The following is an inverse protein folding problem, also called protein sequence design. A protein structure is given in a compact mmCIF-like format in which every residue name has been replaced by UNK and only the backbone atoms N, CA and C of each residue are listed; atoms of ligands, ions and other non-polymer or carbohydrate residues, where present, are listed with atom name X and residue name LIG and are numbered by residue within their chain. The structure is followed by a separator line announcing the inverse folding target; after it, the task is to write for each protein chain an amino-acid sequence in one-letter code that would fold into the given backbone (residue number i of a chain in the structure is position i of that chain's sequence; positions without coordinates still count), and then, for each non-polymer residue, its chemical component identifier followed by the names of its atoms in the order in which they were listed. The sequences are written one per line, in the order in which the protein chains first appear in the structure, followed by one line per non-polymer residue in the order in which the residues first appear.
data_IF_527975736257
#
_entry.id   IF_527975736257
#
_cell.length_a   1.000
_cell.length_b   1.000
_cell.length_c   1.000
_cell.angle_alpha   90.00
_cell.angle_beta   90.00
_cell.angle_gamma   90.00
#
_symmetry.space_group_name_H-M   'P 1'
#
loop_
_entity.id
_entity.type
_entity.pdbx_description
1 polymer ?
#
# COMPACT_ATOMS: atom_id res chain seq x y z
N UNK A 1 -49.52 -5.00 -15.84
CA UNK A 1 -47.90 -4.82 -16.33
C UNK A 1 -46.48 -4.55 -15.57
N UNK A 2 -46.27 -4.88 -15.25
CA UNK A 2 -45.03 -5.20 -14.76
C UNK A 2 -44.01 -4.27 -15.94
N UNK A 3 -43.50 -2.92 -15.22
CA UNK A 3 -42.51 -2.38 -16.02
C UNK A 3 -41.05 -2.76 -15.55
N UNK A 4 -40.59 -3.51 -16.26
CA UNK A 4 -39.20 -3.62 -16.08
C UNK A 4 -38.28 -2.58 -16.15
N UNK A 5 -37.63 -2.84 -15.05
CA UNK A 5 -36.46 -1.92 -14.76
C UNK A 5 -35.69 -1.96 -15.65
N UNK A 6 -34.84 -0.55 -15.52
CA UNK A 6 -34.16 -0.61 -17.10
C UNK A 6 -33.25 -1.06 -16.98
N UNK A 7 -32.43 -2.43 -17.55
CA UNK A 7 -31.28 -2.93 -17.48
C UNK A 7 -30.48 -1.81 -17.85
N UNK A 8 -29.64 -1.66 -16.65
CA UNK A 8 -28.45 -0.28 -17.07
C UNK A 8 -27.21 -1.17 -17.60
N UNK A 9 -27.74 -1.40 -19.28
CA UNK A 9 -26.29 -1.41 -19.85
C UNK A 9 -25.10 -0.98 -20.03
N UNK A 10 -23.89 -1.31 -18.62
CA UNK A 10 -22.99 -0.15 -18.65
C UNK A 10 -22.57 0.38 -19.69
N UNK A 11 -22.49 1.78 -20.06
CA UNK A 11 -22.13 2.50 -21.04
C UNK A 11 -20.47 2.35 -20.79
N UNK A 12 -20.02 1.72 -22.12
CA UNK A 12 -18.68 2.27 -22.10
C UNK A 12 -17.58 3.32 -20.98
N UNK A 13 -16.50 2.74 -20.68
CA UNK A 13 -15.78 4.15 -19.66
C UNK A 13 -15.53 4.92 -20.80
N UNK A 14 -15.70 6.43 -20.66
CA UNK A 14 -15.20 7.34 -21.23
C UNK A 14 -13.60 7.03 -21.74
N UNK A 15 -13.00 6.99 -22.24
CA UNK A 15 -10.92 7.26 -23.07
C UNK A 15 -10.45 7.65 -22.08
N UNK A 16 -10.88 8.25 -21.07
CA UNK A 16 -9.51 9.44 -19.91
C UNK A 16 -10.29 8.19 -18.87
N UNK A 17 -10.72 7.79 -18.83
CA UNK A 17 -11.78 6.66 -17.25
C UNK A 17 -10.30 5.86 -17.27
N UNK A 18 -9.80 6.01 -15.31
CA UNK A 18 -9.01 4.85 -15.04
C UNK A 18 -9.52 3.74 -14.89
N UNK A 19 -11.26 3.37 -15.50
CA UNK A 19 -11.76 2.14 -14.96
C UNK A 19 -11.31 1.21 -16.42
N UNK A 20 -10.80 1.63 -17.38
CA UNK A 20 -10.25 1.02 -18.22
C UNK A 20 -9.02 0.35 -17.89
N UNK A 21 -8.18 0.40 -16.74
CA UNK A 21 -7.03 -0.39 -16.53
C UNK A 21 -8.29 -1.52 -15.84
N UNK A 22 -8.15 -2.92 -16.40
CA UNK A 22 -8.65 -4.02 -15.92
C UNK A 22 -8.30 -4.13 -14.62
N UNK A 23 -7.53 -3.79 -13.99
CA UNK A 23 -6.82 -3.85 -12.67
C UNK A 23 -7.55 -3.11 -11.81
N UNK A 24 -7.91 -1.49 -11.86
CA UNK A 24 -9.11 -0.64 -11.33
C UNK A 24 -10.20 -0.77 -11.27
N UNK A 25 -10.41 -1.54 -12.73
CA UNK A 25 -12.09 -1.97 -12.62
C UNK A 25 -12.33 -2.64 -11.89
N UNK A 26 -11.49 -3.81 -11.28
CA UNK A 26 -11.77 -5.18 -10.59
C UNK A 26 -11.14 -4.66 -9.13
N UNK A 27 -10.64 -4.21 -8.75
CA UNK A 27 -10.46 -3.25 -7.30
C UNK A 27 -12.07 -2.83 -7.20
N UNK A 28 -12.45 -2.11 -8.24
CA UNK A 28 -13.84 -1.10 -7.72
C UNK A 28 -14.75 -2.45 -7.97
N UNK A 29 -14.85 -3.19 -8.25
CA UNK A 29 -15.85 -3.87 -8.38
C UNK A 29 -16.22 -5.78 -7.49
N UNK A 30 -14.79 -5.55 -6.98
CA UNK A 30 -14.10 -6.78 -6.11
C UNK A 30 -15.04 -6.44 -4.90
N UNK A 31 -16.13 -7.26 -4.31
CA UNK A 31 -16.58 -7.69 -2.84
C UNK A 31 -15.62 -7.52 -1.46
N UNK A 32 -14.45 -8.14 -2.18
CA UNK A 32 -13.39 -8.98 -1.18
C UNK A 32 -13.29 -7.42 -0.16
N UNK A 33 -12.61 -6.37 -0.93
CA UNK A 33 -12.14 -5.64 -0.48
C UNK A 33 -12.54 -4.26 -0.56
N UNK A 34 -12.85 -3.73 0.28
CA UNK A 34 -13.68 -2.51 0.70
C UNK A 34 -13.09 -0.96 0.87
N UNK A 35 -13.38 -0.06 0.09
CA UNK A 35 -13.13 1.20 0.62
C UNK A 35 -13.69 2.07 1.24
N UNK A 36 -12.66 2.24 2.35
CA UNK A 36 -13.35 3.74 3.67
C UNK A 36 -12.72 4.84 3.30
N UNK A 37 -13.35 5.62 3.34
CA UNK A 37 -12.84 7.02 4.13
C UNK A 37 -12.20 7.86 5.31
N UNK A 38 -11.50 8.26 5.32
CA UNK A 38 -10.83 8.51 6.29
C UNK A 38 -11.19 10.21 6.36
N UNK A 39 -10.87 10.70 7.44
CA UNK A 39 -11.26 12.36 7.71
C UNK A 39 -9.75 12.90 7.94
N UNK A 40 -9.67 12.67 6.51
CA UNK A 40 -8.02 13.18 6.16
C UNK A 40 -8.82 14.62 4.98
N UNK A 41 -8.01 15.40 4.53
CA UNK A 41 -7.80 16.37 3.80
C UNK A 41 -5.99 15.97 2.88
N UNK A 42 -6.03 15.80 1.82
CA UNK A 42 -5.33 15.43 1.36
C UNK A 42 -4.39 16.57 0.46
N UNK A 43 -4.85 17.55 0.55
CA UNK A 43 -4.18 18.74 0.02
C UNK A 43 -3.12 18.88 1.15
N UNK A 44 -3.17 18.63 2.41
CA UNK A 44 -1.77 18.97 3.35
C UNK A 44 -0.91 18.04 2.63
N UNK A 45 -1.30 16.82 1.83
CA UNK A 45 0.28 16.37 1.01
C UNK A 45 0.39 16.80 -0.23
N UNK A 46 -0.58 17.60 -0.94
CA UNK A 46 -0.69 17.13 -2.45
C UNK A 46 0.52 19.09 -2.41
N UNK A 47 0.26 19.94 -1.14
CA UNK A 47 1.16 21.22 -1.04
C UNK A 47 2.23 21.11 -0.24
N UNK A 48 2.76 19.76 -0.07
CA UNK A 48 4.10 19.15 0.48
C UNK A 48 4.41 19.88 1.56
N UNK A 49 3.14 20.23 2.62
CA UNK A 49 3.35 20.35 3.68
C UNK A 49 3.56 19.32 4.98
N UNK A 50 2.48 18.05 4.83
CA UNK A 50 2.45 16.67 4.96
C UNK A 50 3.53 15.74 3.81
N UNK A 51 4.54 15.62 4.02
CA UNK A 51 5.58 15.12 3.71
C UNK A 51 5.53 13.33 3.40
N UNK A 52 3.97 12.90 3.68
CA UNK A 52 3.62 11.46 3.34
C UNK A 52 2.08 11.46 2.95
N UNK A 53 1.30 10.56 2.24
CA UNK A 53 0.28 10.06 2.60
C UNK A 53 -0.45 9.52 3.60
N UNK A 54 -1.54 9.90 4.34
CA UNK A 54 -1.51 8.86 5.81
C UNK A 54 -3.04 8.28 5.04
N UNK A 55 -3.68 7.89 3.64
CA UNK A 55 -4.84 6.79 3.91
C UNK A 55 -4.73 5.59 4.53
N UNK A 56 -3.25 4.88 3.76
CA UNK A 56 -3.32 3.64 4.13
C UNK A 56 -4.07 2.53 3.95
N UNK A 57 -3.65 1.40 4.26
CA UNK A 57 -4.78 0.15 4.41
C UNK A 57 -5.15 -0.55 5.26
N UNK A 58 -5.42 -1.54 5.34
CA UNK A 58 -5.23 -2.90 6.28
C UNK A 58 -5.56 -4.12 5.64
N UNK A 59 -4.58 -4.82 5.24
CA UNK A 59 -4.90 -5.77 4.83
C UNK A 59 -5.92 -7.50 5.65
N UNK A 60 -5.62 -7.09 6.70
CA UNK A 60 -5.94 -7.93 7.43
C UNK A 60 -7.73 -7.30 7.22
N UNK A 61 -8.12 -6.37 7.97
CA UNK A 61 -9.36 -6.29 7.57
C UNK A 61 -10.12 -5.57 5.92
N UNK A 62 -9.38 -6.31 5.19
CA UNK A 62 -9.36 -5.98 3.48
C UNK A 62 -10.03 -4.69 3.06
N UNK A 63 -9.56 -4.11 3.38
CA UNK A 63 -9.70 -2.22 2.94
C UNK A 63 -8.79 -1.46 3.29
N UNK A 64 -9.32 -0.72 1.67
CA UNK A 64 -7.95 -0.06 1.02
C UNK A 64 -8.57 1.26 1.64
N UNK A 65 -7.90 2.42 2.52
CA UNK A 65 -8.43 3.66 3.04
C UNK A 65 -8.57 4.97 2.06
N UNK A 66 -8.70 5.95 1.48
CA UNK A 66 -8.68 6.88 1.22
C UNK A 66 -9.43 8.49 2.14
N UNK A 67 -8.77 9.48 1.94
CA UNK A 67 -9.01 11.14 2.37
C UNK A 67 -10.41 11.14 1.86
N UNK A 68 -10.77 11.70 3.09
CA UNK A 68 -12.91 12.07 2.23
C UNK A 68 -12.53 13.34 1.26
N UNK A 69 -11.33 14.39 1.60
CA UNK A 69 -11.40 15.37 0.69
C UNK A 69 -9.78 14.88 0.02
N UNK A 70 -9.92 14.41 -1.71
CA UNK A 70 -8.91 13.93 -1.58
C UNK A 70 -8.99 13.65 -3.65
N UNK A 71 -7.86 13.61 -4.79
CA UNK A 71 -8.73 13.34 -6.09
C UNK A 71 -9.05 11.78 -6.51
N UNK A 72 -9.27 11.09 -5.60
CA UNK A 72 -9.81 8.99 -5.51
C UNK A 72 -11.07 9.90 -4.90
N UNK A 73 -11.15 10.22 -3.93
CA UNK A 73 -12.38 10.60 -3.25
C UNK A 73 -13.77 11.10 -4.36
N UNK A 74 -13.42 11.99 -5.19
CA UNK A 74 -13.88 13.09 -6.18
C UNK A 74 -14.13 12.03 -6.84
N UNK A 75 -13.31 11.51 -7.62
CA UNK A 75 -13.26 10.62 -8.99
C UNK A 75 -14.08 9.23 -8.51
N UNK A 76 -13.95 8.66 -7.21
CA UNK A 76 -15.12 7.70 -6.92
C UNK A 76 -16.80 7.80 -7.08
N UNK A 77 -16.95 9.28 -6.86
CA UNK A 77 -18.26 9.50 -6.89
C UNK A 77 -18.65 9.07 -8.79
N UNK A 78 -18.08 8.76 -9.90
CA UNK A 78 -18.38 9.01 -11.05
C UNK A 78 -17.33 8.21 -11.56
N UNK A 79 -16.72 7.21 -11.56
CA UNK A 79 -15.41 6.67 -12.06
C UNK A 79 -15.37 5.96 -13.22
N UNK A 80 -16.40 5.95 -13.65
CA UNK A 80 -16.72 5.83 -15.06
C UNK A 80 -16.76 7.14 -16.37
N UNK A 81 -16.24 8.51 -15.55
CA UNK A 81 -16.64 9.42 -16.41
C UNK A 81 -15.15 9.75 -16.89
N UNK A 82 -14.46 11.05 -17.30
CA UNK A 82 -13.15 11.17 -17.75
C UNK A 82 -12.54 11.61 -16.48
N UNK A 83 -11.44 11.27 -15.75
CA UNK A 83 -10.54 11.82 -14.97
C UNK A 83 -9.65 12.27 -14.81
N UNK A 84 -9.49 13.30 -16.23
CA UNK A 84 -9.41 14.25 -16.68
C UNK A 84 -9.22 15.50 -15.44
N UNK A 85 -10.31 16.12 -15.36
CA UNK A 85 -10.48 17.05 -14.15
C UNK A 85 -9.90 16.94 -12.78
N UNK A 86 -10.14 15.63 -12.29
CA UNK A 86 -9.39 15.29 -11.06
C UNK A 86 -7.83 14.96 -11.14
N UNK A 87 -6.95 14.12 -12.34
CA UNK A 87 -5.91 14.60 -12.48
C UNK A 87 -4.94 15.47 -12.36
N UNK A 88 -5.28 16.87 -11.13
CA UNK A 88 -3.88 17.77 -11.00
C UNK A 88 -3.14 17.26 -10.85
N UNK A 89 -1.94 17.46 -11.32
CA UNK A 89 -0.53 17.38 -10.65
C UNK A 89 0.26 15.83 -10.72
N UNK A 90 -0.72 15.15 -11.76
CA UNK A 90 -0.92 13.40 -11.40
C UNK A 90 -1.06 12.72 -10.23
N UNK A 91 -2.19 13.36 -9.45
CA UNK A 91 -2.50 13.40 -7.97
C UNK A 91 -3.32 12.26 -7.85
N UNK A 92 -4.44 12.22 -8.77
CA UNK A 92 -5.60 10.85 -8.91
C UNK A 92 -5.27 9.99 -9.26
N UNK A 93 -4.15 9.67 -10.63
CA UNK A 93 -3.25 8.95 -10.97
C UNK A 93 -2.39 8.02 -10.23
N UNK A 94 -1.82 8.87 -9.35
CA UNK A 94 -0.88 7.96 -8.36
C UNK A 94 -1.82 7.62 -7.23
N UNK A 95 -2.81 8.01 -7.01
CA UNK A 95 -4.06 8.09 -5.93
C UNK A 95 -4.56 6.56 -6.51
N UNK A 96 -5.09 6.37 -7.89
CA UNK A 96 -6.05 5.31 -7.88
C UNK A 96 -5.07 3.78 -8.20
N UNK A 97 -3.75 4.35 -8.52
CA UNK A 97 -2.25 3.54 -8.43
C UNK A 97 -1.94 2.53 -7.18
N UNK A 98 -1.64 3.50 -6.35
CA UNK A 98 -1.51 3.38 -4.91
C UNK A 98 -2.54 2.42 -4.61
N UNK A 99 -4.12 2.82 -4.41
CA UNK A 99 -4.99 2.38 -3.98
C UNK A 99 -5.03 0.77 -4.54
N UNK A 100 -5.15 0.42 -6.01
CA UNK A 100 -5.00 -1.02 -6.78
C UNK A 100 -3.56 -1.75 -6.09
N UNK A 101 -2.73 -0.74 -5.31
CA UNK A 101 -1.69 -1.98 -4.86
C UNK A 101 -2.14 -2.54 -3.59
N UNK A 102 -2.37 -1.76 -3.07
CA UNK A 102 -3.24 -1.89 -1.33
C UNK A 102 -4.03 -3.10 -1.79
N UNK A 103 -5.02 -2.83 -2.47
CA UNK A 103 -6.36 -3.69 -3.39
C UNK A 103 -5.72 -5.18 -3.35
N UNK A 104 -4.25 -5.44 -3.94
CA UNK A 104 -3.56 -6.13 -4.08
C UNK A 104 -2.93 -7.19 -2.81
N UNK A 105 -2.96 -5.94 -1.72
CA UNK A 105 -2.26 -6.66 -0.55
C UNK A 105 -3.51 -7.58 0.13
N UNK A 106 -4.10 -7.00 0.29
CA UNK A 106 -5.49 -7.32 0.82
C UNK A 106 -6.15 -8.47 -0.04
N UNK A 107 -6.19 -8.92 -1.00
CA UNK A 107 -6.02 -10.19 -1.92
C UNK A 107 -5.10 -11.26 -1.69
N UNK A 108 -4.30 -10.94 -1.66
CA UNK A 108 -2.89 -11.99 -1.74
C UNK A 108 -2.91 -12.19 -0.42
N UNK A 109 -3.59 -11.56 0.70
CA UNK A 109 -3.53 -11.66 2.50
C UNK A 109 -4.75 -12.79 2.22
N UNK A 110 -5.67 -12.60 1.60
CA UNK A 110 -6.66 -13.94 1.25
C UNK A 110 -6.73 -15.09 0.71
N UNK A 111 -5.49 -15.07 -0.51
CA UNK A 111 -5.09 -16.08 -1.34
C UNK A 111 -4.58 -17.18 -0.37
N UNK A 112 -3.88 -16.10 0.66
CA UNK A 112 -2.73 -16.50 1.46
C UNK A 112 -2.98 -17.51 2.43
N UNK A 113 -4.59 -16.87 2.84
CA UNK A 113 -5.17 -17.48 3.96
C UNK A 113 -6.17 -18.95 3.45
N UNK A 114 -6.07 -19.10 2.02
CA UNK A 114 -6.34 -20.42 1.42
C UNK A 114 -5.65 -21.43 1.12
N UNK A 115 -4.57 -20.92 0.56
CA UNK A 115 -3.19 -22.01 0.63
C UNK A 115 -2.55 -22.69 1.40
N UNK A 116 -2.42 -21.26 2.42
CA UNK A 116 -1.78 -21.92 3.68
C UNK A 116 -2.49 -21.76 5.47
N UNK A 117 -4.34 -22.25 5.21
CA UNK A 117 -4.52 -22.35 6.26
C UNK A 117 -4.65 -22.52 7.77
N UNK A 118 -2.89 -23.54 7.74
CA UNK A 118 -2.31 -23.44 9.22
C UNK A 118 -1.55 -22.58 9.81
N UNK A 119 -0.94 -21.09 8.61
CA UNK A 119 -0.90 -20.48 9.41
C UNK A 119 -1.34 -19.42 10.22
N UNK A 120 -2.78 -19.17 9.41
CA UNK A 120 -3.80 -18.30 10.26
C UNK A 120 -3.39 -17.00 10.18
N UNK A 121 -2.81 -16.74 9.18
CA UNK A 121 -2.14 -15.20 8.98
C UNK A 121 -3.27 -14.05 8.63
N UNK A 122 -4.50 -13.81 8.13
CA UNK A 122 -5.38 -13.01 8.44
C UNK A 122 -6.48 -13.26 9.30
N UNK A 123 -6.30 -14.11 10.36
CA UNK A 123 -7.38 -14.76 11.39
C UNK A 123 -7.07 -15.55 12.92
N UNK A 124 -5.59 -15.91 13.18
CA UNK A 124 -4.63 -16.09 13.97
C UNK A 124 -4.39 -15.11 14.93
N UNK A 125 -4.59 -15.49 16.46
CA UNK A 125 -3.44 -14.24 17.13
C UNK A 125 -1.67 -14.69 16.36
N UNK A 126 -1.08 -13.22 16.61
CA UNK A 126 0.49 -13.27 16.28
C UNK A 126 0.80 -13.54 17.77
N UNK A 127 1.45 -14.13 17.93
CA UNK A 127 2.39 -14.60 19.07
C UNK A 127 3.53 -14.78 18.44
N UNK A 128 5.42 -14.55 19.59
CA UNK A 128 5.94 -14.57 19.02
C UNK A 128 6.90 -15.75 18.67
N UNK A 129 6.69 -16.94 18.77
CA UNK A 129 6.45 -18.37 18.00
C UNK A 129 5.84 -18.38 16.48
N UNK A 130 4.99 -17.64 16.05
CA UNK A 130 4.56 -17.42 14.80
C UNK A 130 4.52 -16.06 13.94
N UNK A 131 5.46 -14.96 14.63
CA UNK A 131 5.58 -13.86 14.06
C UNK A 131 6.56 -13.80 13.05
N UNK A 132 7.57 -14.60 12.63
CA UNK A 132 8.44 -14.48 11.67
C UNK A 132 7.74 -15.30 10.37
N UNK A 133 6.10 -16.19 10.80
CA UNK A 133 5.83 -16.63 9.44
C UNK A 133 4.79 -15.12 9.30
N UNK A 134 4.14 -14.68 10.04
CA UNK A 134 3.51 -13.80 9.66
C UNK A 134 3.84 -12.53 8.60
N UNK A 135 5.62 -12.38 9.36
CA UNK A 135 6.23 -11.41 8.51
C UNK A 135 6.62 -11.94 7.15
N UNK A 136 6.97 -13.55 7.04
CA UNK A 136 6.86 -13.87 5.57
C UNK A 136 5.92 -13.72 4.69
N UNK A 137 4.97 -14.22 5.10
CA UNK A 137 3.51 -14.14 4.44
C UNK A 137 3.18 -12.51 4.32
N UNK A 138 3.30 -11.87 4.98
CA UNK A 138 3.24 -10.39 4.80
C UNK A 138 4.26 -9.65 3.92
N UNK A 139 5.62 -10.03 3.81
CA UNK A 139 6.06 -9.61 2.70
C UNK A 139 5.92 -10.60 1.25
N UNK A 140 5.08 -11.50 1.23
CA UNK A 140 4.76 -12.09 0.20
C UNK A 140 3.56 -11.32 -0.48
N UNK A 141 2.83 -10.65 0.23
CA UNK A 141 1.52 -9.76 0.16
C UNK A 141 2.04 -8.26 -0.66
N UNK A 142 3.60 -8.12 -0.13
CA UNK A 142 4.72 -7.01 -0.99
C UNK A 142 4.72 -7.45 -2.09
N UNK A 143 5.52 -8.85 -2.22
CA UNK A 143 5.68 -9.42 -3.70
C UNK A 143 4.78 -9.10 -4.51
N UNK A 144 3.35 -9.23 -4.06
CA UNK A 144 2.19 -9.42 -4.88
C UNK A 144 1.93 -8.09 -5.51
N UNK A 145 1.70 -7.05 -4.46
CA UNK A 145 1.28 -5.67 -4.51
C UNK A 145 2.11 -5.45 -5.70
N UNK A 146 3.69 -5.43 -5.49
CA UNK A 146 4.66 -4.87 -6.79
C UNK A 146 4.94 -5.51 -7.60
N UNK A 147 4.42 -6.81 -8.20
CA UNK A 147 3.91 -7.75 -9.19
C UNK A 147 2.96 -6.63 -9.93
N UNK A 148 2.34 -6.25 -10.02
CA UNK A 148 1.60 -5.34 -10.71
C UNK A 148 2.37 -4.44 -11.33
N UNK A 149 3.51 -4.08 -10.88
CA UNK A 149 4.71 -2.76 -11.84
C UNK A 149 5.51 -3.64 -12.72
N UNK A 150 6.09 -5.04 -12.71
CA UNK A 150 6.77 -5.62 -13.31
C UNK A 150 5.93 -6.45 -14.52
N UNK A 151 4.40 -7.07 -14.35
CA UNK A 151 4.00 -7.61 -15.24
C UNK A 151 2.55 -7.33 -15.98
N UNK A 152 2.19 -6.06 -15.22
CA UNK A 152 1.51 -5.04 -15.89
C UNK A 152 1.35 -3.67 -16.49
N UNK A 153 2.12 -2.79 -15.47
CA UNK A 153 2.47 -1.32 -15.50
C UNK A 153 3.33 -1.41 -16.31
N UNK A 154 4.68 -1.95 -16.44
CA UNK A 154 5.85 -2.03 -17.11
C UNK A 154 5.61 -2.05 -18.41
N UNK A 155 4.78 -2.58 -19.21
CA UNK A 155 4.49 -3.72 -20.44
C UNK A 155 3.76 -2.77 -21.45
N UNK A 156 3.28 -1.17 -20.88
CA UNK A 156 2.68 0.19 -21.84
C UNK A 156 3.07 1.12 -21.16
N UNK A 157 3.16 2.23 -22.19
CA UNK A 157 3.01 3.47 -21.22
C UNK A 157 1.75 4.11 -21.05
N UNK A 158 1.69 4.14 -19.85
CA UNK A 158 -0.05 5.13 -19.13
C UNK A 158 -0.66 6.05 -19.93
N UNK A 159 0.02 6.92 -20.47
CA UNK A 159 -0.79 7.67 -21.21
C UNK A 159 -0.75 7.74 -22.67
N UNK A 160 -0.59 6.39 -23.17
CA UNK A 160 -1.18 6.09 -24.58
C UNK A 160 -2.18 4.67 -24.17
N UNK A 161 -2.02 3.73 -23.17
CA UNK A 161 -3.57 3.51 -22.41
C UNK A 161 -4.73 4.16 -22.30
N UNK A 162 -4.44 5.13 -21.52
CA UNK A 162 -5.56 6.34 -21.07
C UNK A 162 -5.21 7.65 -20.77
N UNK A 163 -4.90 8.53 -22.07
CA UNK A 163 -4.84 9.30 -22.67
C UNK A 163 -5.40 10.68 -21.41
N UNK A 164 -5.35 10.46 -20.22
CA UNK A 164 -5.63 11.52 -18.80
C UNK A 164 -5.04 12.68 -18.92
N UNK A 165 -3.72 12.53 -19.68
CA UNK A 165 -2.81 13.33 -19.24
C UNK A 165 -1.88 13.19 -18.12
N UNK A 166 -0.67 12.17 -18.46
CA UNK A 166 0.12 11.68 -17.01
C UNK A 166 1.47 11.87 -17.17
N UNK A 167 2.22 11.83 -16.30
CA UNK A 167 3.68 12.11 -16.09
C UNK A 167 4.17 10.49 -15.63
N UNK A 168 3.22 9.71 -15.18
CA UNK A 168 3.46 8.80 -14.31
C UNK A 168 3.66 7.29 -15.22
N UNK A 169 4.64 6.70 -15.14
CA UNK A 169 5.31 5.56 -15.83
C UNK A 169 5.27 4.66 -15.25
N UNK A 170 5.83 4.78 -14.08
CA UNK A 170 5.82 3.72 -13.57
C UNK A 170 5.17 3.53 -11.97
N UNK A 171 4.58 3.26 -10.70
CA UNK A 171 4.39 2.95 -9.58
C UNK A 171 5.66 2.98 -8.64
N UNK A 172 5.99 1.85 -8.18
CA UNK A 172 6.63 1.79 -7.56
C UNK A 172 8.22 1.14 -7.68
N UNK A 173 8.52 0.52 -8.68
CA UNK A 173 9.38 0.19 -9.88
C UNK A 173 10.17 0.47 -10.83
N UNK A 174 11.50 1.14 -10.70
CA UNK A 174 11.74 1.62 -12.82
C UNK A 174 11.71 0.64 -13.76
N UNK A 175 11.67 -0.29 -13.16
CA UNK A 175 11.78 -1.52 -14.22
C UNK A 175 10.55 -1.09 -15.11
N UNK A 176 11.26 -1.41 -16.97
CA UNK A 176 10.39 -1.55 -18.01
C UNK A 176 10.85 -2.11 -19.03
N UNK A 177 9.64 -2.68 -19.64
CA UNK A 177 9.76 -4.01 -20.61
C UNK A 177 10.20 -3.80 -21.84
N UNK A 178 10.32 -2.51 -22.45
CA UNK A 178 11.19 -1.34 -23.62
C UNK A 178 12.74 -1.90 -23.01
N UNK A 179 13.24 -2.27 -22.02
CA UNK A 179 14.20 -2.14 -21.50
C UNK A 179 14.97 -3.38 -21.31
N UNK A 180 14.06 -4.29 -21.60
CA UNK A 180 14.71 -5.86 -21.30
C UNK A 180 15.91 -6.73 -22.05
N UNK A 181 16.00 -5.76 -23.34
CA UNK A 181 17.26 -5.95 -23.83
C UNK A 181 18.39 -5.56 -23.13
N UNK A 182 18.52 -4.26 -22.46
CA UNK A 182 19.36 -4.06 -21.56
C UNK A 182 19.75 -4.78 -20.26
N UNK A 183 18.87 -5.37 -19.93
CA UNK A 183 18.76 -6.51 -18.58
C UNK A 183 19.09 -7.42 -19.09
N UNK A 184 18.72 -8.13 -20.54
CA UNK A 184 19.44 -9.76 -20.75
C UNK A 184 21.09 -9.86 -21.46
N UNK A 185 21.44 -8.62 -21.29
CA UNK A 185 23.24 -8.54 -21.63
C UNK A 185 23.94 -8.88 -20.05
N UNK A 186 23.00 -8.72 -19.07
CA UNK A 186 23.50 -8.66 -17.68
C UNK A 186 23.26 -10.43 -17.62
N UNK A 187 21.76 -10.97 -17.28
CA UNK A 187 21.22 -11.50 -17.43
C UNK A 187 20.46 -12.57 -18.50
N UNK A 188 21.18 -13.17 -18.66
CA UNK A 188 20.57 -13.88 -20.55
C UNK A 188 19.47 -14.19 -20.25
N UNK A 189 18.85 -15.21 -19.02
CA UNK A 189 17.51 -15.40 -18.77
C UNK A 189 16.71 -14.69 -18.20
N UNK A 190 16.76 -13.35 -17.92
CA UNK A 190 15.92 -12.36 -17.11
C UNK A 190 14.56 -12.57 -18.31
N UNK A 191 13.24 -12.89 -17.14
CA UNK A 191 12.07 -12.95 -17.92
C UNK A 191 11.19 -12.59 -16.48
N UNK A 192 11.63 -11.09 -16.75
CA UNK A 192 10.05 -10.48 -15.44
C UNK A 192 8.33 -11.09 -15.77
N UNK A 193 8.49 -11.53 -17.08
CA UNK A 193 6.41 -11.43 -17.13
C UNK A 193 6.55 -13.16 -17.16
N UNK A 194 7.04 -14.07 -16.48
CA UNK A 194 6.83 -15.16 -15.89
C UNK A 194 6.07 -15.50 -14.44
N UNK A 195 5.12 -16.06 -14.27
CA UNK A 195 4.57 -17.00 -12.62
C UNK A 195 6.20 -16.84 -11.78
N UNK A 196 6.80 -17.85 -12.54
CA UNK A 196 8.04 -17.87 -11.40
C UNK A 196 8.87 -16.96 -11.16
N UNK A 197 8.42 -15.45 -11.89
CA UNK A 197 9.60 -13.86 -11.28
C UNK A 197 8.91 -13.92 -9.74
N UNK A 198 8.12 -14.17 -9.56
CA UNK A 198 7.08 -14.09 -8.32
C UNK A 198 8.22 -14.56 -7.23
N UNK A 199 8.55 -15.69 -7.39
CA UNK A 199 9.48 -16.32 -6.34
C UNK A 199 11.03 -15.88 -6.67
N UNK A 200 10.96 -15.00 -7.38
CA UNK A 200 12.64 -14.00 -7.55
C UNK A 200 12.23 -13.33 -6.64
N UNK A 201 10.88 -12.53 -6.54
CA UNK A 201 10.59 -10.74 -5.95
C UNK A 201 10.32 -11.40 -4.42
N UNK A 202 9.78 -12.39 -4.22
CA UNK A 202 9.75 -13.44 -2.82
C UNK A 202 11.00 -13.33 -1.86
N UNK A 203 11.62 -13.66 -3.04
CA UNK A 203 12.64 -13.99 -2.01
C UNK A 203 13.54 -13.52 -1.59
N UNK A 204 14.03 -12.36 -2.73
CA UNK A 204 14.02 -11.09 -2.71
C UNK A 204 14.19 -9.90 -1.65
N UNK A 205 12.74 -9.82 -1.78
CA UNK A 205 12.12 -9.41 -0.08
C UNK A 205 12.07 -10.16 1.26
N UNK A 206 12.49 -11.27 0.86
CA UNK A 206 12.83 -12.18 2.32
C UNK A 206 14.15 -11.78 2.44
N UNK A 207 15.21 -12.17 1.79
CA UNK A 207 17.25 -12.30 1.77
C UNK A 207 17.44 -10.91 1.71
N UNK A 208 16.78 -9.57 0.61
CA UNK A 208 17.74 -8.55 0.29
C UNK A 208 18.47 -8.56 -0.41
N UNK A 209 18.29 -9.72 -1.12
CA UNK A 209 19.19 -10.47 -2.18
C UNK A 209 18.70 -10.55 -3.94
N UNK A 210 18.88 -9.80 -4.60
CA UNK A 210 18.70 -10.06 -5.89
C UNK A 210 19.51 -10.63 -6.89
N UNK A 211 19.05 -11.85 -7.10
CA UNK A 211 19.64 -13.07 -7.95
C UNK A 211 19.96 -12.65 -9.32
N UNK A 212 20.72 -12.87 -10.15
CA UNK A 212 21.23 -12.59 -11.55
C UNK A 212 21.96 -11.34 -11.81
N UNK A 213 21.95 -10.71 -11.19
CA UNK A 213 23.03 -9.05 -11.23
C UNK A 213 24.00 -8.73 -10.46
N UNK A 214 24.93 -8.71 -10.76
CA UNK A 214 26.82 -8.08 -9.92
C UNK A 214 26.64 -7.26 -9.54
N UNK A 215 27.29 -6.22 -8.71
CA UNK A 215 27.74 -4.96 -8.53
C UNK A 215 28.41 -4.42 -9.60
N UNK A 216 29.07 -5.49 -10.46
CA UNK A 216 29.71 -4.89 -11.73
C UNK A 216 28.58 -4.58 -12.94
N UNK A 217 27.84 -5.17 -12.69
CA UNK A 217 26.38 -4.84 -14.03
C UNK A 217 25.77 -3.69 -13.51
N UNK A 218 25.66 -3.33 -12.22
CA UNK A 218 24.82 -2.11 -11.99
C UNK A 218 25.45 -0.79 -11.79
N UNK A 219 26.94 -1.10 -12.22
CA UNK A 219 28.31 0.24 -12.26
C UNK A 219 28.49 0.38 -14.26
N UNK A 220 27.76 -0.90 -14.74
CA UNK A 220 28.14 -0.74 -16.33
C UNK A 220 26.96 -0.60 -16.83
N UNK A 221 25.53 -0.86 -16.34
CA UNK A 221 24.16 -0.09 -16.71
C UNK A 221 23.35 0.73 -15.76
N UNK A 222 23.57 2.38 -16.21
CA UNK A 222 22.64 3.27 -15.24
C UNK A 222 21.44 2.90 -15.28
N UNK A 223 20.78 1.79 -16.33
CA UNK A 223 19.25 1.66 -16.23
C UNK A 223 19.28 0.59 -15.08
N UNK A 224 19.91 -0.31 -14.82
CA UNK A 224 19.87 -1.41 -13.79
C UNK A 224 20.01 -0.68 -11.98
N UNK A 225 21.07 0.28 -12.23
CA UNK A 225 21.33 0.59 -11.47
C UNK A 225 20.24 1.77 -10.60
N UNK A 226 19.76 2.06 -11.66
CA UNK A 226 18.27 3.25 -11.46
C UNK A 226 17.45 2.28 -10.52
N UNK A 227 16.64 0.62 -11.16
CA UNK A 227 16.01 0.47 -10.98
C UNK A 227 16.71 -1.14 -9.92
N UNK A 228 17.54 -1.08 -9.38
CA UNK A 228 18.30 -2.00 -8.57
C UNK A 228 17.99 -1.55 -6.78
N UNK A 229 18.78 -0.39 -7.49
CA UNK A 229 19.21 0.60 -6.13
C UNK A 229 18.24 0.69 -5.10
N UNK A 230 17.14 1.51 -6.08
CA UNK A 230 15.53 1.57 -5.10
C UNK A 230 15.34 0.21 -4.47
N UNK A 231 15.12 -1.19 -5.67
CA UNK A 231 14.52 -2.13 -4.84
C UNK A 231 14.90 -2.98 -3.38
N UNK A 232 16.42 -2.58 -3.53
CA UNK A 232 17.55 -3.11 -2.44
C UNK A 232 16.97 -2.28 -1.31
N UNK A 233 17.06 -1.28 -1.18
CA UNK A 233 17.05 0.09 -0.10
C UNK A 233 15.55 -0.51 0.44
N UNK A 234 14.82 -0.86 -0.61
CA UNK A 234 13.53 -0.84 0.14
C UNK A 234 13.02 -2.37 0.93
N UNK A 235 13.78 -3.10 0.16
CA UNK A 235 13.46 -4.78 0.73
C UNK A 235 13.79 -4.94 2.37
N UNK A 236 14.85 -3.68 2.55
CA UNK A 236 15.26 -3.84 3.84
C UNK A 236 13.95 -3.12 4.82
N UNK A 237 13.98 -2.36 4.55
CA UNK A 237 12.65 -1.31 4.90
C UNK A 237 11.43 -1.89 5.12
N UNK A 238 11.06 -2.81 4.25
CA UNK A 238 9.83 -3.54 4.21
C UNK A 238 9.74 -4.47 5.05
N UNK A 239 10.97 -5.51 5.54
CA UNK A 239 10.96 -5.82 6.23
C UNK A 239 10.42 -5.43 7.93
N UNK A 240 11.20 -4.31 8.14
CA UNK A 240 11.37 -3.80 9.23
C UNK A 240 9.78 -3.27 9.70
N UNK A 241 9.06 -2.50 8.81
CA UNK A 241 7.83 -1.89 8.93
C UNK A 241 7.36 -3.12 9.01
N UNK A 242 7.12 -4.12 7.86
CA UNK A 242 6.46 -5.72 8.84
C UNK A 242 6.34 -6.42 10.05
N UNK A 243 7.85 -6.33 10.47
CA UNK A 243 8.01 -6.71 11.78
C UNK A 243 7.14 -5.53 12.95
N UNK A 244 7.30 -4.38 12.98
CA UNK A 244 7.02 -3.41 13.72
C UNK A 244 5.66 -3.37 13.70
N UNK A 245 4.93 -3.70 12.58
CA UNK A 245 3.48 -3.76 12.61
C UNK A 245 2.99 -4.80 13.08
N UNK A 246 3.35 -5.39 12.53
CA UNK A 246 3.34 -7.15 13.46
C UNK A 246 3.29 -7.12 14.75
N UNK A 247 4.37 -7.21 14.97
CA UNK A 247 4.28 -7.01 16.82
C UNK A 247 3.36 -6.20 17.32
N UNK A 248 3.16 -4.97 16.68
CA UNK A 248 1.96 -3.84 17.35
C UNK A 248 0.65 -4.70 17.51
N UNK A 249 0.39 -5.34 16.64
CA UNK A 249 -0.67 -5.85 15.85
C UNK A 249 -0.50 -7.91 17.06
N UNK A 250 0.38 -7.95 17.75
CA UNK A 250 0.56 -8.96 18.31
C UNK A 250 0.20 -9.35 19.81
N UNK A 251 -0.81 -10.29 19.60
CA UNK A 251 -1.60 -10.83 20.87
C UNK A 251 -0.78 -10.38 22.61
N UNK A 252 0.81 -10.76 22.57
CA UNK A 252 1.41 -10.53 23.31
C UNK A 252 2.27 -9.22 23.14
N UNK A 253 2.75 -8.89 24.06
CA UNK A 253 5.05 -8.00 23.99
C UNK A 253 5.54 -8.60 23.17
N UNK A 254 6.02 -8.10 21.89
CA UNK A 254 6.97 -8.40 21.20
C UNK A 254 7.36 -7.32 20.96
N UNK A 255 8.91 -7.40 21.25
CA UNK A 255 10.20 -6.23 21.05
C UNK A 255 11.22 -6.65 19.99
N UNK A 256 11.24 -6.34 19.04
CA UNK A 256 12.29 -6.90 18.71
C UNK A 256 13.72 -5.73 18.63
N UNK A 257 14.96 -5.72 18.84
CA UNK A 257 16.22 -5.30 18.59
C UNK A 257 16.38 -4.61 17.25
N UNK A 258 16.70 -3.27 17.53
CA UNK A 258 16.68 -2.25 16.20
C UNK A 258 17.41 -3.09 14.98
N UNK A 259 18.22 -3.49 15.27
CA UNK A 259 19.53 -4.48 14.32
C UNK A 259 18.69 -5.43 13.33
N UNK A 260 18.09 -5.86 14.20
CA UNK A 260 16.90 -7.13 13.82
C UNK A 260 16.00 -6.94 13.32
N UNK A 261 15.21 -5.55 13.09
CA UNK A 261 14.15 -5.51 11.97
C UNK A 261 14.32 -5.49 10.74
N UNK A 262 15.64 -5.42 9.87
CA UNK A 262 16.24 -5.28 8.59
C UNK A 262 16.40 -6.60 8.73
N UNK A 263 16.53 -7.76 8.97
CA UNK A 263 17.09 -8.98 9.53
C UNK A 263 16.12 -10.01 8.12
N UNK A 264 17.06 -11.09 7.66
CA UNK A 264 16.44 -11.37 6.81
C UNK A 264 15.58 -12.71 7.44
N UNK A 265 14.61 -13.15 6.59
CA UNK A 265 13.19 -13.79 7.15
C UNK A 265 13.83 -14.73 6.39
N UNK A 266 13.69 -16.19 6.84
CA UNK A 266 13.64 -17.65 6.78
C UNK A 266 12.64 -18.31 6.09
N UNK A 267 12.98 -18.39 4.53
CA UNK A 267 12.13 -19.14 3.44
C UNK A 267 12.23 -20.88 3.01
N UNK A 268 13.13 -21.27 3.78
CA UNK A 268 13.92 -22.51 3.53
C UNK A 268 13.10 -23.79 3.74
N UNK A 269 11.83 -24.09 4.71
CA UNK A 269 10.83 -24.27 5.04
C UNK A 269 9.62 -24.88 3.46
N UNK A 270 9.78 -26.16 3.49
CA UNK A 270 8.97 -26.51 2.04
C UNK A 270 7.53 -25.57 2.10
N UNK A 271 7.09 -25.65 3.29
CA UNK A 271 5.61 -25.32 2.78
C UNK A 271 5.40 -23.44 2.20
N UNK A 272 7.19 -23.00 2.91
CA UNK A 272 7.02 -21.26 2.40
C UNK A 272 7.45 -21.46 0.97
N UNK A 273 8.09 -22.73 0.47
CA UNK A 273 8.79 -22.59 -1.18
C UNK A 273 7.14 -22.77 -1.95
N UNK A 274 6.59 -23.57 -1.48
CA UNK A 274 5.10 -24.34 -1.84
C UNK A 274 4.14 -22.96 -1.96
N UNK A 275 3.94 -22.31 -0.85
CA UNK A 275 3.22 -21.03 -1.13
C UNK A 275 3.81 -20.15 -1.98
N UNK A 276 5.13 -19.89 -2.42
CA UNK A 276 6.16 -18.81 -2.62
C UNK A 276 5.52 -19.26 -4.45
N UNK A 277 5.25 -20.49 -4.70
CA UNK A 277 4.86 -21.19 -6.22
C UNK A 277 3.29 -20.45 -6.67
N UNK A 278 3.00 -21.38 -5.40
CA UNK A 278 1.24 -21.70 -6.00
C UNK A 278 0.54 -20.06 -5.89
N UNK A 279 0.80 -19.24 -4.85
CA UNK A 279 0.92 -17.89 -5.14
C UNK A 279 1.38 -17.15 -6.03
N UNK A 280 2.51 -17.35 -6.67
CA UNK A 280 2.71 -16.95 -7.98
C UNK A 280 1.96 -17.28 -9.61
N UNK A 281 1.69 -18.24 -9.21
CA UNK A 281 0.57 -18.90 -10.29
C UNK A 281 -0.73 -17.95 -9.85
N UNK A 282 -1.38 -17.39 -8.98
CA UNK A 282 -2.62 -17.35 -8.91
C UNK A 282 -2.51 -15.67 -8.98
N UNK A 283 -1.18 -15.09 -8.02
CA UNK A 283 -1.22 -14.03 -8.33
C UNK A 283 -0.74 -13.13 -10.56
N UNK A 284 -0.26 -14.26 -10.92
CA UNK A 284 -0.08 -14.26 -12.01
C UNK A 284 -1.55 -13.79 -12.99
N UNK A 285 -2.11 -15.14 -12.59
CA UNK A 285 -3.67 -15.46 -13.65
C UNK A 285 -4.38 -13.93 -12.96
N UNK A 286 -4.14 -13.47 -11.64
CA UNK A 286 -5.07 -11.98 -11.58
C UNK A 286 -4.51 -11.06 -12.68
N UNK A 287 -3.11 -10.86 -11.72
CA UNK A 287 -2.72 -9.30 -12.96
C UNK A 287 -2.37 -9.45 -13.94
N UNK A 288 -2.25 -10.59 -14.92
CA UNK A 288 -1.85 -10.43 -15.71
C UNK A 288 -2.85 -11.37 -17.02
N UNK A 289 -3.68 -12.60 -16.47
CA UNK A 289 -4.81 -12.94 -17.58
C UNK A 289 -6.20 -12.37 -16.98
N UNK A 290 -6.18 -10.91 -16.47
CA UNK A 290 -7.62 -10.67 -15.80
C UNK A 290 -8.61 -11.88 -15.00
N UNK A 291 -8.19 -13.05 -14.71
CA UNK A 291 -9.12 -14.28 -14.15
C UNK A 291 -8.77 -13.85 -12.88
N UNK A 292 -10.35 -13.75 -12.00
CA UNK A 292 -10.14 -14.56 -10.44
C UNK A 292 -10.07 -15.80 -9.84
N UNK A 293 -8.66 -16.53 -10.61
CA UNK A 293 -8.19 -17.81 -10.03
C UNK A 293 -8.89 -18.62 -10.06
N UNK A 294 -10.24 -18.70 -9.62
CA UNK A 294 -11.54 -19.52 -9.49
C UNK A 294 -11.08 -20.18 -7.90
N UNK A 295 -10.62 -19.66 -7.03
CA UNK A 295 -10.60 -19.65 -5.65
C UNK A 295 -11.83 -19.27 -5.18
N UNK A 296 -12.52 -19.63 -3.87
CA UNK A 296 -13.77 -19.71 -2.92
C UNK A 296 -13.01 -18.92 -2.00
N UNK A 297 -13.33 -18.12 -1.84
CA UNK A 297 -13.36 -17.18 -0.55
C UNK A 297 -14.47 -17.25 0.30
N UNK A 298 -13.97 -17.87 1.88
CA UNK A 298 -15.14 -18.62 2.66
C UNK A 298 -15.40 -17.50 3.63
N UNK A 299 -16.23 -17.63 4.60
CA UNK A 299 -16.68 -16.95 5.72
C UNK A 299 -15.75 -16.49 6.75
N UNK A 300 -14.90 -15.32 7.14
CA UNK A 300 -14.13 -14.98 7.94
C UNK A 300 -14.25 -15.19 9.66
N UNK A 301 -13.18 -15.23 9.90
CA UNK A 301 -13.02 -15.67 11.39
C UNK A 301 -12.30 -13.77 12.33
N UNK A 302 -12.46 -13.64 12.91
CA UNK A 302 -12.43 -12.21 14.06
C UNK A 302 -10.46 -12.10 13.27
N UNK A 303 -9.82 -10.73 12.59
CA UNK A 303 -8.54 -10.46 12.28
C UNK A 303 -7.99 -10.17 13.65
N UNK A 304 -6.62 -9.93 13.80
CA UNK A 304 -5.48 -9.73 14.23
C UNK A 304 -5.98 -7.84 14.53
N UNK A 305 -6.11 -7.71 16.16
CA UNK A 305 -6.13 -6.37 16.30
C UNK A 305 -5.19 -6.18 17.59
N UNK A 306 -4.45 -4.59 17.21
CA UNK A 306 -3.56 -4.80 18.79
C UNK A 306 -4.49 -4.55 19.90
N UNK A 307 -4.30 -5.01 21.13
CA UNK A 307 -4.65 -5.45 22.28
C UNK A 307 -4.95 -3.54 22.32
N UNK A 308 -6.20 -3.21 23.41
CA UNK A 308 -6.75 -1.98 23.65
C UNK A 308 -5.81 -1.43 24.78
N UNK A 309 -5.31 -2.48 25.70
CA UNK A 309 -4.49 -2.21 26.98
C UNK A 309 -3.16 -1.46 26.22
N UNK A 310 -2.62 -1.35 25.16
CA UNK A 310 -1.65 -1.57 24.51
C UNK A 310 -1.16 -0.08 24.22
N UNK A 311 0.29 0.98 24.93
CA UNK A 311 0.21 2.23 24.60
C UNK A 311 -0.43 2.69 22.97
N UNK A 312 -0.60 3.61 22.35
CA UNK A 312 -1.04 4.05 21.07
C UNK A 312 0.46 4.07 20.29
N UNK A 313 0.59 3.26 18.91
CA UNK A 313 1.61 3.70 18.18
C UNK A 313 0.90 4.36 17.25
N UNK A 314 1.10 6.30 16.87
CA UNK A 314 0.80 6.21 15.70
C UNK A 314 1.01 6.26 14.28
N UNK A 315 2.10 5.45 13.87
CA UNK A 315 2.10 4.48 12.86
C UNK A 315 1.19 3.75 12.80
N UNK A 316 0.72 3.07 13.34
CA UNK A 316 -0.08 1.73 13.35
C UNK A 316 -1.29 1.94 13.90
N UNK A 317 -1.91 3.36 14.26
CA UNK A 317 -3.12 3.95 14.84
C UNK A 317 -3.51 4.87 14.36
N UNK A 318 -4.98 4.69 14.34
CA UNK A 318 -5.84 6.02 13.85
C UNK A 318 -5.83 7.59 15.05
N UNK A 319 -4.92 8.15 14.47
CA UNK A 319 -5.28 9.15 15.77
C UNK A 319 -6.89 10.30 15.60
N UNK A 320 -7.53 9.60 14.87
CA UNK A 320 -8.51 10.23 14.82
C UNK A 320 -9.68 9.53 15.74
N UNK A 321 -9.15 8.18 16.00
CA UNK A 321 -10.22 6.89 16.82
C UNK A 321 -9.51 6.95 18.25
N UNK A 322 -8.18 6.83 17.92
CA UNK A 322 -7.15 6.47 19.61
C UNK A 322 -7.23 7.78 20.65
N UNK A 323 -7.74 8.10 20.84
CA UNK A 323 -7.26 9.63 21.92
C UNK A 323 -5.89 9.09 22.67
N UNK A 324 -4.67 9.88 23.01
CA UNK A 324 -3.89 10.36 23.09
C UNK A 324 -4.16 10.58 24.40
N UNK A 325 -3.70 9.84 25.23
CA UNK A 325 -4.46 10.09 27.06
C UNK A 325 -3.03 11.18 27.86
N UNK A 326 -3.43 12.22 28.31
CA UNK A 326 -2.96 13.70 28.41
C UNK A 326 -1.61 13.54 29.44
N UNK A 327 -1.17 12.46 30.06
CA UNK A 327 -0.27 11.70 30.82
C UNK A 327 0.97 10.88 30.15
N UNK A 328 -0.02 10.48 28.44
CA UNK A 328 0.96 9.66 27.94
C UNK A 328 1.82 10.40 27.02
N UNK A 329 3.41 10.35 26.80
CA UNK A 329 4.57 10.74 26.28
C UNK A 329 4.76 9.57 25.23
N UNK A 330 4.45 9.53 23.85
CA UNK A 330 4.64 8.50 22.67
C UNK A 330 6.01 8.79 22.53
N UNK A 331 6.51 7.77 21.71
CA UNK A 331 7.81 8.04 21.25
C UNK A 331 7.86 9.04 20.49
N UNK A 332 9.54 9.73 19.46
CA UNK A 332 9.83 10.20 18.79
C UNK A 332 8.91 10.26 17.97
N UNK A 333 8.85 9.09 17.48
CA UNK A 333 8.22 8.41 15.94
C UNK A 333 6.87 8.11 16.09
N UNK A 334 6.50 7.60 17.07
CA UNK A 334 4.83 7.99 17.12
C UNK A 334 4.38 9.04 17.32
N UNK A 335 5.22 10.13 18.46
CA UNK A 335 4.86 11.61 17.84
C UNK A 335 4.89 12.38 16.95
N UNK A 336 5.64 12.23 16.04
CA UNK A 336 5.71 12.68 14.53
C UNK A 336 4.25 12.24 13.81
N UNK A 337 4.18 10.79 13.78
CA UNK A 337 3.01 10.44 13.25
C UNK A 337 2.10 10.79 13.52
N UNK A 338 1.62 10.81 14.73
CA UNK A 338 0.37 11.70 15.35
C UNK A 338 0.59 12.92 15.15
N UNK A 339 1.32 14.14 15.18
CA UNK A 339 1.26 15.34 14.65
C UNK A 339 0.96 15.44 13.29
N UNK A 340 1.66 14.62 12.55
CA UNK A 340 1.26 14.67 10.63
C UNK A 340 -0.44 14.34 10.68
N UNK A 341 -1.09 13.24 11.46
CA UNK A 341 -2.55 12.63 10.78
C UNK A 341 -3.31 13.67 12.01
N UNK A 342 -3.04 14.21 12.81
CA UNK A 342 -3.56 15.14 13.16
C UNK A 342 -3.87 16.88 12.02
N UNK A 343 -2.59 17.15 11.75
CA UNK A 343 -2.83 17.86 10.78
C UNK A 343 -3.75 17.80 9.48
N UNK A 344 -3.16 16.50 8.64
CA UNK A 344 -4.21 16.15 8.31
C UNK A 344 -5.67 16.08 7.93
N UNK A 345 -5.71 15.36 9.30
CA UNK A 345 -7.52 15.73 9.69
C UNK A 345 -7.90 17.38 9.98
N UNK A 346 -7.39 18.26 9.79
CA UNK A 346 -7.88 19.44 9.77
C UNK A 346 -8.70 19.95 8.12
N UNK A 347 -9.31 20.49 8.02
CA UNK A 347 -9.52 21.39 6.34
C UNK A 347 -8.68 22.40 6.37
N UNK A 348 -8.56 22.24 5.25
CA UNK A 348 -6.76 22.88 4.58
C UNK A 348 -7.32 24.13 4.40
N UNK A 349 -8.24 24.98 4.16
CA UNK A 349 -9.21 25.88 4.07
C UNK A 349 -9.34 26.51 5.01
N UNK A 350 -9.71 25.74 6.40
CA UNK A 350 -9.88 26.68 7.32
C UNK A 350 -8.37 27.23 7.98
N UNK A 351 -7.29 26.94 7.32
CA UNK A 351 -5.87 27.49 8.25
C UNK A 351 -5.47 28.03 7.27
N UNK A 352 -4.79 29.44 7.93
CA UNK A 352 -4.55 30.69 6.99
C UNK A 352 -2.89 30.23 6.44
N UNK A 353 -2.75 30.90 5.28
CA UNK A 353 -1.43 30.49 4.38
C UNK A 353 -0.11 30.77 5.49
N UNK A 354 -0.44 31.47 5.86
CA UNK A 354 0.71 31.59 7.03
C UNK A 354 1.11 30.93 7.93
N UNK A 355 -0.14 30.22 8.73
CA UNK A 355 -0.28 29.34 9.42
C UNK A 355 0.24 27.83 8.83
N UNK A 356 -0.28 27.52 7.61
CA UNK A 356 0.50 26.47 6.86
C UNK A 356 1.60 26.64 6.64
N UNK A 357 2.66 27.49 6.59
CA UNK A 357 3.94 27.81 6.62
C UNK A 357 4.54 28.09 7.53
N UNK A 358 4.32 28.02 8.81
CA UNK A 358 4.43 27.88 10.35
C UNK A 358 4.36 26.18 10.74
N UNK A 359 3.56 25.45 10.47
CA UNK A 359 3.06 24.21 10.21
C UNK A 359 4.47 23.51 9.75
N UNK A 360 5.15 23.79 7.95
CA UNK A 360 5.85 22.98 7.63
C UNK A 360 6.99 23.38 8.03
N UNK A 361 7.25 24.53 8.32
CA UNK A 361 8.96 24.66 9.26
C UNK A 361 8.83 24.12 10.89
N UNK A 362 7.94 23.89 10.86
CA UNK A 362 7.60 23.17 12.52
C UNK A 362 8.04 21.76 12.09
N UNK A 363 7.30 21.30 11.16
CA UNK A 363 7.87 19.59 10.83
C UNK A 363 9.26 19.19 10.54
N UNK A 364 9.74 20.96 9.81
CA UNK A 364 11.08 20.42 9.40
C UNK A 364 12.22 20.59 10.53
N UNK A 365 11.76 20.84 11.75
CA UNK A 365 12.49 21.08 12.76
C UNK A 365 12.29 20.31 14.10
N UNK A 366 11.16 19.21 13.13
CA UNK A 366 11.30 18.23 14.48
C UNK A 366 10.16 18.73 15.71
N UNK A 367 9.89 20.26 15.61
CA UNK A 367 8.69 20.85 16.37
C UNK A 367 7.36 20.21 16.48
N UNK A 368 6.93 18.86 17.02
CA UNK A 368 5.83 18.49 17.17
C UNK A 368 4.53 19.08 17.41
N UNK A 369 5.19 19.35 19.08
CA UNK A 369 4.16 20.33 19.81
C UNK A 369 3.89 21.91 19.55
N UNK A 370 4.72 22.23 18.90
CA UNK A 370 4.21 24.05 18.22
C UNK A 370 3.09 23.25 16.88
N UNK A 371 3.65 21.95 16.32
CA UNK A 371 2.46 22.08 15.07
C UNK A 371 1.14 21.38 15.95
N UNK A 372 0.69 20.87 17.00
CA UNK A 372 0.06 20.89 17.49
C UNK A 372 -1.35 21.90 18.03
N UNK A 373 0.05 23.12 18.65
CA UNK A 373 -0.81 23.96 19.23
C UNK A 373 -0.88 25.01 17.50
N UNK A 374 -0.48 25.05 16.70
CA UNK A 374 -0.99 25.76 15.06
C UNK A 374 -2.23 25.19 14.63
N UNK A 375 -2.42 24.27 15.30
CA UNK A 375 -3.69 23.33 14.53
C UNK A 375 -4.86 23.46 15.85
N UNK A 376 -4.37 23.64 16.85
CA UNK A 376 -5.65 23.68 18.02
C UNK A 376 -6.97 24.58 17.62
N UNK A 377 -6.98 25.90 16.89
CA UNK A 377 -8.67 26.49 16.51
C UNK A 377 -8.95 26.16 14.99
N UNK A 378 -8.27 25.28 14.11
CA UNK A 378 -8.37 24.61 13.14
C UNK A 378 -10.16 24.02 12.96
N UNK A 379 -10.69 23.93 12.18
CA UNK A 379 -11.70 23.11 11.69
C UNK A 379 -10.72 21.59 11.21
N UNK A 380 -11.64 20.57 12.03
CA UNK A 380 -11.87 19.03 11.29
C UNK A 380 -12.38 18.95 10.10
N UNK A 381 -12.10 17.81 9.32
CA UNK A 381 -12.85 17.30 8.72
C UNK A 381 -13.81 16.21 9.64
N UNK A 382 -14.94 16.24 8.79
CA UNK A 382 -16.07 15.75 9.34
C UNK A 382 -16.09 13.93 8.93
N UNK A 383 -15.75 12.93 10.06
CA UNK A 383 -15.50 11.45 9.88
C UNK A 383 -17.06 11.52 8.79
N UNK A 384 -16.43 10.53 7.99
CA UNK A 384 -17.72 9.96 6.47
C UNK A 384 -18.08 8.55 7.32
N UNK A 385 -18.42 7.88 8.41
CA UNK A 385 -18.48 6.53 9.10
C UNK A 385 -17.47 6.37 10.46
N UNK A 386 -17.85 4.73 10.26
CA UNK A 386 -16.56 4.36 11.95
C UNK A 386 -15.24 4.23 11.22
N UNK A 387 -14.12 4.98 11.41
CA UNK A 387 -13.03 5.16 10.93
C UNK A 387 -12.17 3.98 11.22
N UNK A 388 -11.58 3.12 10.56
CA UNK A 388 -10.67 2.31 11.09
C UNK A 388 -9.85 2.76 12.46
N UNK A 389 -9.34 1.44 13.42
CA UNK A 389 -8.46 1.79 14.34
C UNK A 389 -6.86 1.16 13.95
N UNK A 390 -7.01 0.28 13.57
CA UNK A 390 -5.41 -0.20 13.36
C UNK A 390 -5.33 -0.07 11.68
N UNK A 391 -3.59 0.55 11.57
CA UNK A 391 -3.44 0.62 9.76
C UNK A 391 -2.29 0.53 9.69
N UNK A 392 -1.96 0.03 8.33
CA UNK A 392 -0.73 0.03 8.32
C UNK A 392 -0.21 1.05 6.94
N UNK A 393 0.75 1.72 7.16
CA UNK A 393 0.55 3.10 6.10
C UNK A 393 2.40 3.06 5.84
N UNK A 394 2.43 2.48 4.76
CA UNK A 394 4.04 2.30 3.86
C UNK A 394 4.09 3.90 3.52
N UNK A 395 5.31 4.13 4.24
CA UNK A 395 6.06 5.49 3.76
C UNK A 395 7.60 5.32 3.08
#
# INVERSE_FOLDING_TARGET
MLSAAPVFTPSEPHPESLVRLPIVRRMLSDPLVRFVPRAIDQRWYYERIVPVSLAGFNPFLRSVFYANNSALSYWLAAPHRSARDFNDNDNLVREVLFAAHDYLHCWSAEVIAVLAPWVRFDTGPILRDNIEDFVFCHLLTEAAAVALDYWYLSTFDLVERIPVGTTITTLTVSYHERNVSEYRRFCPAWDAQRPDFFGQLARFYCSGVFNGFSVQDLRRSPQIRKWLAHELSYGATQREYARLWLSFLAAEEIVYEPQKLAAPVSFQEKWKQQLMHDLGLVMFTKIKEDSDSGLVFGARNEPPASPRERQPDFRFVNANVVPLPPEAVPSPESSRYHALQRVSAMDFDSVSQETRRAIARAFQREEHGEVSRLIEQAERIAPVGAEPRDLFVLN
#
